data_IF_373603508177
#
_entry.id   IF_373603508177
#
_cell.length_a   1.000
_cell.length_b   1.000
_cell.length_c   1.000
_cell.angle_alpha   90.00
_cell.angle_beta   90.00
_cell.angle_gamma   90.00
#
_symmetry.space_group_name_H-M   'P 1'
#
loop_
_entity.id
_entity.type
_entity.pdbx_description
1 polymer ?
#
# COMPACT_ATOMS: atom_id res chain seq x y z
N UNK A 1 -2.68 -15.57 5.34
CA UNK A 1 -3.14 -16.21 4.20
C UNK A 1 -4.73 -15.72 3.90
N UNK A 2 -5.68 -15.35 5.18
CA UNK A 2 -6.79 -13.86 5.40
C UNK A 2 -6.29 -12.97 4.45
N UNK A 3 -5.25 -11.91 4.74
CA UNK A 3 -4.74 -11.16 4.33
C UNK A 3 -4.98 -11.07 2.92
N UNK A 4 -4.20 -11.36 2.32
CA UNK A 4 -4.26 -11.64 0.83
C UNK A 4 -5.51 -12.21 0.15
N UNK A 5 -6.05 -13.04 0.70
CA UNK A 5 -7.44 -13.70 0.42
C UNK A 5 -8.52 -12.10 0.26
N UNK A 6 -8.34 -11.26 1.27
CA UNK A 6 -9.28 -9.98 1.51
C UNK A 6 -9.80 -9.27 0.57
N UNK A 7 -7.59 -9.29 -0.06
CA UNK A 7 -7.06 -7.96 -1.06
C UNK A 7 -7.63 -8.28 -2.18
N UNK A 8 -7.49 -9.62 -2.73
CA UNK A 8 -7.80 -10.18 -4.13
C UNK A 8 -9.53 -10.06 -4.15
N UNK A 9 -10.36 -10.44 -2.90
CA UNK A 9 -11.92 -9.72 -2.79
C UNK A 9 -12.04 -8.54 -3.21
N UNK A 10 -11.42 -7.74 -2.97
CA UNK A 10 -11.60 -5.88 -3.01
C UNK A 10 -10.95 -6.20 -4.11
N UNK A 11 -10.59 -6.64 -4.79
CA UNK A 11 -9.71 -6.53 -6.26
C UNK A 11 -8.44 -5.31 -6.46
N UNK A 12 -7.92 -5.93 -5.55
CA UNK A 12 -6.43 -5.35 -5.42
C UNK A 12 -5.57 -5.87 -6.47
N UNK A 13 -5.20 -5.13 -7.29
CA UNK A 13 -4.01 -6.03 -8.30
C UNK A 13 -2.55 -5.22 -7.99
N UNK A 14 -2.70 -4.20 -7.24
CA UNK A 14 -1.43 -3.09 -6.95
C UNK A 14 -1.24 -2.66 -5.50
N UNK A 15 0.34 -2.61 -4.99
CA UNK A 15 0.47 -2.07 -3.98
C UNK A 15 1.86 -1.98 -3.96
N UNK A 16 1.61 -0.14 -3.31
CA UNK A 16 3.16 0.36 -3.71
C UNK A 16 3.29 0.53 -2.13
N UNK A 17 4.90 0.13 -1.75
CA UNK A 17 4.89 0.35 -0.37
C UNK A 17 6.51 0.71 0.05
N UNK A 18 6.85 0.54 0.88
CA UNK A 18 8.79 0.38 1.32
C UNK A 18 8.63 -0.02 2.75
N UNK A 19 9.82 -1.50 2.76
CA UNK A 19 9.82 -2.92 3.45
C UNK A 19 10.24 -2.34 4.65
N UNK A 20 9.74 -2.97 5.68
CA UNK A 20 10.59 -2.64 6.96
C UNK A 20 10.13 -4.35 7.63
N UNK A 21 11.07 -4.44 9.00
CA UNK A 21 11.21 -5.99 9.39
C UNK A 21 9.87 -6.05 9.82
N UNK A 22 9.14 -5.49 10.68
CA UNK A 22 7.64 -5.75 11.13
C UNK A 22 6.60 -6.44 10.07
N UNK A 23 6.91 -5.89 8.73
CA UNK A 23 5.88 -6.02 7.68
C UNK A 23 6.47 -7.15 6.61
N UNK A 24 7.62 -7.77 6.93
CA UNK A 24 8.32 -9.09 6.11
C UNK A 24 6.78 -9.91 5.78
N UNK A 25 6.61 -10.75 6.68
CA UNK A 25 5.27 -11.57 6.94
C UNK A 25 4.44 -11.51 5.82
N UNK A 26 3.59 -9.91 5.78
CA UNK A 26 2.78 -9.51 4.98
C UNK A 26 3.60 -9.63 3.48
N UNK A 27 4.66 -9.53 2.98
CA UNK A 27 5.50 -9.72 2.33
C UNK A 27 5.84 -10.92 2.10
N UNK A 28 6.07 -11.90 2.36
CA UNK A 28 6.17 -12.83 1.84
C UNK A 28 4.86 -13.96 1.62
N UNK A 29 3.23 -13.16 2.22
CA UNK A 29 2.55 -14.11 2.08
C UNK A 29 2.07 -13.28 0.36
N UNK A 30 2.38 -12.25 0.46
CA UNK A 30 1.93 -11.62 -1.13
C UNK A 30 3.15 -11.92 -2.28
N UNK A 31 4.35 -12.34 -1.86
CA UNK A 31 4.88 -12.43 -3.32
C UNK A 31 4.89 -13.41 -3.77
N UNK A 32 3.73 -14.63 -3.75
CA UNK A 32 3.30 -15.38 -4.42
C UNK A 32 1.90 -15.29 -5.10
N UNK A 33 1.54 -13.91 -4.87
CA UNK A 33 -0.04 -13.65 -5.66
C UNK A 33 -0.15 -12.22 -5.85
N UNK A 34 0.55 -11.43 -5.54
CA UNK A 34 0.11 -9.70 -5.96
C UNK A 34 0.96 -9.73 -7.16
N UNK A 35 0.20 -9.56 -8.48
CA UNK A 35 0.90 -8.89 -10.04
C UNK A 35 1.64 -8.18 -9.83
N UNK A 36 1.35 -7.22 -8.59
CA UNK A 36 2.60 -5.58 -8.59
C UNK A 36 2.60 -5.30 -7.57
N UNK A 37 4.06 -5.47 -6.88
CA UNK A 37 4.64 -4.79 -5.79
C UNK A 37 5.48 -3.80 -6.15
N UNK A 38 4.89 -2.19 -6.03
CA UNK A 38 5.43 -0.81 -6.85
C UNK A 38 6.82 -0.63 -5.62
N UNK A 39 7.92 -0.90 -5.87
CA UNK A 39 8.52 -0.59 -4.35
C UNK A 39 8.83 0.51 -5.00
N UNK A 40 8.34 1.56 -3.71
CA UNK A 40 8.75 3.44 -3.78
C UNK A 40 10.07 3.22 -2.35
N UNK A 41 10.58 4.59 -2.46
CA UNK A 41 11.71 4.84 -1.78
C UNK A 41 11.76 5.95 -0.15
N UNK A 42 10.18 5.79 0.18
CA UNK A 42 9.83 6.38 0.63
C UNK A 42 8.37 6.58 1.14
N UNK A 43 7.79 6.51 2.59
CA UNK A 43 6.36 5.63 3.24
C UNK A 43 5.50 7.02 2.14
N UNK A 44 5.50 8.04 2.13
CA UNK A 44 5.15 9.62 1.77
C UNK A 44 4.84 9.01 0.64
N UNK A 45 5.46 8.83 -0.52
CA UNK A 45 5.78 8.17 -1.67
C UNK A 45 5.01 7.37 -1.67
N UNK A 46 4.54 6.44 -1.11
CA UNK A 46 3.92 5.28 -1.51
C UNK A 46 2.10 5.49 -1.33
N UNK A 47 1.96 6.33 -0.03
CA UNK A 47 0.70 6.83 0.27
C UNK A 47 0.24 7.88 -1.21
N UNK A 48 0.96 8.78 -1.02
CA UNK A 48 0.15 9.34 -2.34
C UNK A 48 0.52 8.79 -4.10
N UNK A 49 1.22 7.67 -4.27
CA UNK A 49 1.03 6.81 -5.45
C UNK A 49 -0.43 5.93 -5.66
N UNK A 50 -0.40 5.15 -4.20
CA UNK A 50 -1.73 4.70 -3.77
C UNK A 50 -3.06 5.81 -4.08
N UNK A 51 -3.18 6.69 -3.48
CA UNK A 51 -3.78 8.12 -3.68
C UNK A 51 -4.66 8.39 -5.26
N UNK A 52 -3.03 8.58 -6.03
CA UNK A 52 -2.88 8.70 -7.48
C UNK A 52 -3.42 7.86 -8.37
N UNK A 53 -3.21 6.34 -7.93
CA UNK A 53 -3.35 4.91 -8.84
C UNK A 53 -5.03 4.95 -8.62
N UNK A 54 -5.76 5.01 -6.96
CA UNK A 54 -7.51 5.18 -6.71
C UNK A 54 -7.78 6.39 -7.58
N UNK A 55 -7.43 7.23 -7.79
CA UNK A 55 -8.37 8.86 -8.66
C UNK A 55 -8.20 8.97 -9.97
N UNK A 56 -6.86 7.92 -10.89
CA UNK A 56 -6.51 7.40 -12.07
C UNK A 56 -7.48 6.61 -12.53
N UNK A 57 -7.63 5.40 -12.03
CA UNK A 57 -8.11 4.18 -12.51
C UNK A 57 -9.65 4.18 -11.91
N UNK A 58 -10.24 4.52 -10.71
CA UNK A 58 -11.56 3.90 -10.37
C UNK A 58 -10.84 3.05 -9.13
N UNK A 59 -9.75 2.28 -9.08
CA UNK A 59 -9.69 1.05 -8.06
C UNK A 59 -9.19 1.30 -7.15
N UNK A 60 -9.23 0.62 -5.79
CA UNK A 60 -9.14 0.61 -4.92
C UNK A 60 -7.39 1.22 -4.42
N UNK A 61 -6.77 2.04 -4.20
CA UNK A 61 -5.46 2.36 -3.95
C UNK A 61 -4.94 1.70 -2.73
N UNK A 62 -3.43 0.86 -2.41
CA UNK A 62 -2.85 0.42 -1.22
C UNK A 62 -1.94 0.67 -1.34
N UNK A 63 -1.57 1.65 -0.33
CA UNK A 63 -0.27 1.73 0.55
C UNK A 63 0.55 0.66 1.81
N UNK A 64 1.52 -0.17 2.21
CA UNK A 64 2.06 -0.34 2.60
C UNK A 64 2.90 -0.13 3.43
N UNK A 65 3.22 -0.15 4.56
CA UNK A 65 4.36 0.57 5.26
C UNK A 65 5.05 -0.51 6.74
N UNK A 66 6.40 -0.41 7.44
CA UNK A 66 6.11 -0.83 8.76
C UNK A 66 5.45 0.05 9.92
N UNK A 67 5.65 -0.71 11.21
CA UNK A 67 5.20 0.23 12.11
C UNK A 67 6.61 1.14 12.91
N UNK A 68 5.52 2.21 13.52
CA UNK A 68 6.22 3.68 13.84
C UNK A 68 7.04 4.40 13.19
N UNK A 69 8.44 4.69 12.56
CA UNK A 69 8.23 5.73 11.55
C UNK A 69 8.13 5.51 10.44
N UNK A 70 8.08 4.39 9.77
CA UNK A 70 7.06 4.02 8.34
C UNK A 70 5.54 4.28 8.63
N UNK A 71 4.77 4.36 9.57
CA UNK A 71 3.36 4.41 9.74
C UNK A 71 2.87 6.13 9.92
N UNK A 72 4.19 6.61 10.36
CA UNK A 72 4.22 7.78 11.01
C UNK A 72 4.33 8.64 9.38
N UNK A 73 5.32 8.29 8.76
CA UNK A 73 5.38 9.04 7.27
C UNK A 73 4.16 8.66 6.11
N UNK A 74 3.52 7.65 6.94
CA UNK A 74 2.32 7.72 5.55
C UNK A 74 1.30 9.04 5.78
N UNK A 75 0.98 9.59 7.45
CA UNK A 75 -0.03 10.03 7.59
C UNK A 75 0.17 11.61 6.57
N UNK A 76 0.55 12.39 5.97
CA UNK A 76 1.10 13.05 5.00
C UNK A 76 -0.01 12.84 4.02
N UNK A 77 0.17 11.41 3.41
CA UNK A 77 -0.64 11.18 2.29
C UNK A 77 -1.84 10.53 2.45
N UNK A 78 -2.06 9.73 3.90
CA UNK A 78 -3.42 9.69 3.86
C UNK A 78 -4.22 11.09 4.53
N UNK A 79 -3.89 12.01 4.69
CA UNK A 79 -4.61 13.44 4.94
C UNK A 79 -5.11 14.29 3.71
N UNK A 80 -3.82 13.42 2.52
CA UNK A 80 -4.28 13.98 1.19
C UNK A 80 -5.12 13.50 0.64
N UNK A 81 -5.43 11.93 0.87
CA UNK A 81 -6.18 11.08 0.22
C UNK A 81 -7.89 11.17 0.92
N UNK A 82 -7.67 11.25 2.26
CA UNK A 82 -9.00 11.39 2.70
C UNK A 82 -9.86 13.20 2.83
N UNK A 83 -8.37 14.22 2.26
CA UNK A 83 -9.41 15.19 1.72
C UNK A 83 -9.64 15.30 0.05
N UNK A 84 -9.15 14.71 -0.70
CA UNK A 84 -9.21 14.78 -2.48
C UNK A 84 -9.99 13.56 -2.94
N UNK A 85 -10.27 12.52 -2.12
CA UNK A 85 -10.75 11.45 -2.58
C UNK A 85 -12.39 10.98 -2.59
#
# INVERSE_FOLDING_TARGET
MIFRQTLEAEGVDTIFGYPGGVVLPIFDELYESLDKFVLTRHEQGAAHAADGYARSTGKVGVALATSGPGACNLITGLATADMDS
#
